data_IF_628593821739
#
_entry.id   IF_628593821739
#
_cell.length_a   1.000
_cell.length_b   1.000
_cell.length_c   1.000
_cell.angle_alpha   90.00
_cell.angle_beta   90.00
_cell.angle_gamma   90.00
#
_symmetry.space_group_name_H-M   'P 1'
#
loop_
_entity.id
_entity.type
_entity.pdbx_description
1 polymer ?
#
# COMPACT_ATOMS: atom_id res chain seq x y z
N UNK A 1 -24.24 -44.81 27.68
CA UNK A 1 -23.86 -44.21 29.18
C UNK A 1 -24.75 -42.92 29.23
N UNK A 2 -26.18 -43.01 29.50
CA UNK A 2 -27.01 -41.73 30.04
C UNK A 2 -26.07 -41.72 31.79
N UNK A 3 -26.41 -40.18 32.17
CA UNK A 3 -26.99 -39.78 33.53
C UNK A 3 -27.39 -38.08 33.26
N UNK A 4 -28.23 -37.36 32.97
CA UNK A 4 -29.22 -36.87 34.47
C UNK A 4 -28.62 -35.66 34.65
N UNK A 5 -28.96 -34.52 34.29
CA UNK A 5 -29.44 -33.33 34.64
C UNK A 5 -30.10 -33.34 36.09
N UNK A 6 -29.87 -32.74 37.32
CA UNK A 6 -30.61 -32.67 38.32
C UNK A 6 -31.05 -31.14 38.61
N UNK A 7 -32.42 -30.75 38.74
CA UNK A 7 -32.67 -29.27 38.32
C UNK A 7 -33.46 -29.53 39.93
N UNK A 8 -32.99 -28.83 40.81
CA UNK A 8 -33.27 -28.07 42.25
C UNK A 8 -32.71 -27.04 42.64
N UNK A 9 -32.91 -26.02 42.96
CA UNK A 9 -32.22 -24.81 44.34
C UNK A 9 -31.73 -23.28 43.98
N UNK A 10 -32.88 -22.49 43.84
CA UNK A 10 -32.76 -21.65 44.50
C UNK A 10 -34.02 -20.18 43.87
N UNK A 11 -35.01 -20.34 44.09
CA UNK A 11 -36.02 -19.21 44.12
C UNK A 11 -35.59 -18.03 45.65
N UNK A 12 -36.19 -16.81 44.99
CA UNK A 12 -35.72 -15.60 46.12
C UNK A 12 -34.80 -14.97 46.84
N UNK A 13 -34.97 -13.33 45.64
CA UNK A 13 -34.80 -12.67 46.06
C UNK A 13 -35.42 -11.43 45.06
N UNK A 14 -36.31 -10.51 44.90
CA UNK A 14 -36.72 -9.33 44.23
C UNK A 14 -36.33 -8.34 45.33
N UNK A 15 -35.97 -6.80 44.82
CA UNK A 15 -37.09 -6.37 43.98
C UNK A 15 -36.83 -5.43 43.00
N UNK A 16 -37.84 -5.03 42.24
CA UNK A 16 -38.29 -3.68 40.97
C UNK A 16 -36.66 -3.10 40.36
N UNK A 17 -37.72 -3.19 39.26
CA UNK A 17 -36.53 -2.58 37.81
C UNK A 17 -38.02 -1.38 37.14
N UNK A 18 -38.25 -0.80 38.39
CA UNK A 18 -38.84 0.66 37.63
C UNK A 18 -37.67 1.69 37.64
N UNK A 19 -37.19 1.44 36.95
CA UNK A 19 -35.99 3.20 36.27
C UNK A 19 -35.72 3.21 34.97
N UNK A 20 -36.18 2.71 34.10
CA UNK A 20 -35.89 2.89 32.62
C UNK A 20 -36.46 3.06 31.62
N UNK A 21 -38.29 3.46 31.92
CA UNK A 21 -38.80 4.07 30.91
C UNK A 21 -39.29 5.19 31.07
N UNK A 22 -38.20 6.44 31.24
CA UNK A 22 -38.06 7.38 31.08
C UNK A 22 -37.18 8.39 31.03
N UNK A 23 -36.78 8.81 29.71
CA UNK A 23 -36.11 9.33 28.55
C UNK A 23 -36.46 9.33 27.19
N UNK A 24 -38.07 9.20 26.94
CA UNK A 24 -38.70 9.11 25.64
C UNK A 24 -38.97 9.73 25.53
N UNK A 25 -39.61 11.59 25.97
CA UNK A 25 -40.11 12.79 25.69
C UNK A 25 -39.23 14.00 25.96
N UNK A 26 -38.95 14.64 24.85
CA UNK A 26 -38.41 15.98 24.86
C UNK A 26 -36.90 15.69 24.18
N UNK A 27 -36.88 15.71 22.67
CA UNK A 27 -37.10 16.81 21.54
C UNK A 27 -37.99 16.54 20.26
N UNK A 28 -38.91 16.73 20.33
CA UNK A 28 -39.62 17.38 19.06
C UNK A 28 -38.92 18.87 18.54
N UNK A 29 -38.39 19.06 18.20
CA UNK A 29 -38.85 20.67 17.29
C UNK A 29 -37.32 19.84 15.96
N UNK A 30 -38.15 19.35 15.01
CA UNK A 30 -37.27 19.82 13.59
C UNK A 30 -36.92 21.31 13.25
N UNK A 31 -36.30 21.56 12.31
CA UNK A 31 -35.93 22.12 11.37
C UNK A 31 -36.33 21.75 10.29
N UNK A 32 -36.29 22.43 8.93
CA UNK A 32 -37.27 21.49 7.72
C UNK A 32 -35.83 21.02 7.02
N UNK A 33 -35.65 19.43 6.80
CA UNK A 33 -34.86 18.91 5.49
C UNK A 33 -34.42 19.95 4.31
N UNK A 34 -33.29 20.19 4.49
CA UNK A 34 -32.64 20.90 3.20
C UNK A 34 -31.67 19.52 2.57
N UNK A 35 -31.78 19.27 0.93
CA UNK A 35 -31.17 17.89 0.77
C UNK A 35 -30.28 17.92 0.04
N UNK A 36 -29.80 17.45 -0.45
CA UNK A 36 -28.27 16.51 -1.04
C UNK A 36 -27.48 18.12 -1.79
N UNK A 37 -26.75 18.84 -1.60
CA UNK A 37 -26.01 20.06 -2.05
C UNK A 37 -24.94 19.01 -3.25
N UNK A 38 -25.69 18.78 -4.07
CA UNK A 38 -24.41 18.74 -4.71
C UNK A 38 -23.69 19.92 -5.27
N UNK A 39 -22.46 20.09 -5.11
CA UNK A 39 -21.48 21.67 -5.26
C UNK A 39 -20.84 21.29 -6.23
N UNK A 40 -20.89 21.52 -7.88
CA UNK A 40 -20.59 21.31 -8.56
C UNK A 40 -19.30 22.46 -8.93
N UNK A 41 -17.86 22.12 -8.63
CA UNK A 41 -17.23 22.96 -8.60
C UNK A 41 -15.93 22.56 -9.85
N UNK A 42 -16.00 22.89 -10.93
CA UNK A 42 -14.70 22.79 -11.73
C UNK A 42 -13.15 23.12 -10.80
N UNK A 43 -12.54 21.97 -10.54
CA UNK A 43 -11.11 21.90 -10.18
C UNK A 43 -11.20 21.73 -8.78
N UNK A 44 -11.35 20.71 -8.04
CA UNK A 44 -11.36 20.68 -6.65
C UNK A 44 -11.91 19.00 -6.06
N UNK A 45 -11.05 18.62 -5.26
CA UNK A 45 -11.30 17.00 -4.97
C UNK A 45 -12.82 17.22 -3.89
N UNK A 46 -14.06 16.24 -5.01
CA UNK A 46 -15.12 16.44 -4.34
C UNK A 46 -15.94 15.95 -2.91
N UNK A 47 -15.48 16.97 -1.67
CA UNK A 47 -16.25 16.21 -0.73
C UNK A 47 -18.02 15.75 -0.98
N UNK A 48 -18.05 14.63 -0.47
CA UNK A 48 -19.33 14.19 -0.45
C UNK A 48 -19.25 13.95 0.91
N UNK A 49 -21.19 14.82 1.20
CA UNK A 49 -21.56 14.52 2.86
C UNK A 49 -23.56 14.03 2.40
N UNK A 50 -23.20 13.15 3.82
CA UNK A 50 -24.80 12.24 3.88
C UNK A 50 -24.65 13.02 5.47
N UNK A 51 -25.56 13.77 5.58
CA UNK A 51 -26.66 13.87 6.48
C UNK A 51 -27.84 13.29 6.72
N UNK A 52 -27.78 12.21 7.79
CA UNK A 52 -28.31 11.05 8.52
C UNK A 52 -28.85 11.68 9.89
N UNK A 53 -30.18 11.08 10.62
CA UNK A 53 -30.68 11.53 11.59
C UNK A 53 -29.24 10.75 12.46
N UNK A 54 -28.61 10.20 12.79
CA UNK A 54 -27.98 10.12 14.14
C UNK A 54 -26.26 10.35 13.63
N UNK A 55 -25.88 11.07 12.77
CA UNK A 55 -24.31 10.89 12.20
C UNK A 55 -24.55 11.95 10.67
N UNK A 56 -23.00 12.99 10.83
CA UNK A 56 -22.78 13.59 8.94
C UNK A 56 -21.73 12.54 8.94
N UNK A 57 -21.84 11.68 7.80
CA UNK A 57 -20.95 11.08 6.86
C UNK A 57 -20.06 12.03 5.76
N UNK A 58 -19.03 12.15 5.74
CA UNK A 58 -18.40 13.17 4.89
C UNK A 58 -17.24 11.95 4.37
N UNK A 59 -17.19 12.16 3.37
CA UNK A 59 -16.11 11.56 2.41
C UNK A 59 -15.49 12.30 1.33
N UNK A 60 -14.12 12.33 1.35
CA UNK A 60 -13.34 13.58 0.68
C UNK A 60 -11.60 13.37 1.25
N UNK A 61 -11.26 13.66 -0.03
CA UNK A 61 -9.56 14.19 0.45
C UNK A 61 -9.29 12.98 0.65
N UNK A 62 -8.72 11.34 0.32
CA UNK A 62 -8.52 10.58 0.97
C UNK A 62 -9.23 10.12 2.49
N UNK A 63 -10.15 10.76 2.92
CA UNK A 63 -10.68 10.65 4.73
C UNK A 63 -11.98 10.23 4.43
N UNK A 64 -12.85 9.27 5.18
CA UNK A 64 -13.74 8.98 5.61
C UNK A 64 -13.75 9.86 7.39
N UNK A 65 -14.77 11.36 7.35
CA UNK A 65 -14.95 11.10 9.25
C UNK A 65 -16.78 11.12 8.75
N UNK A 66 -17.18 10.71 10.34
CA UNK A 66 -18.33 10.65 10.74
C UNK A 66 -18.50 11.52 12.15
N UNK A 67 -19.68 12.54 12.18
CA UNK A 67 -20.08 13.18 12.90
C UNK A 67 -20.78 13.13 13.54
N UNK A 68 -20.99 12.88 14.91
CA UNK A 68 -22.40 13.13 15.39
C UNK A 68 -23.33 14.78 15.33
N UNK A 69 -24.64 14.59 15.70
CA UNK A 69 -25.34 16.04 15.25
C UNK A 69 -25.42 16.48 16.73
N UNK A 70 -24.92 17.83 16.90
CA UNK A 70 -25.09 18.21 18.08
C UNK A 70 -24.46 19.30 18.12
N UNK A 71 -24.76 20.52 19.43
CA UNK A 71 -23.90 22.00 19.09
C UNK A 71 -22.34 21.66 18.97
N UNK A 72 -21.47 20.98 19.19
CA UNK A 72 -20.00 21.11 19.38
C UNK A 72 -19.86 20.32 18.10
N UNK A 73 -20.80 19.06 17.45
CA UNK A 73 -20.04 18.94 16.34
C UNK A 73 -18.69 17.46 16.26
N UNK A 74 -19.02 16.72 17.47
CA UNK A 74 -18.29 15.95 18.31
C UNK A 74 -17.74 15.02 17.00
N UNK A 75 -16.58 14.69 16.48
CA UNK A 75 -15.97 13.85 15.59
C UNK A 75 -16.04 12.51 16.32
N UNK A 76 -16.56 11.79 15.77
CA UNK A 76 -16.88 10.27 16.36
C UNK A 76 -15.47 9.59 15.67
N UNK A 77 -15.80 9.63 14.05
CA UNK A 77 -14.57 8.83 13.48
C UNK A 77 -13.80 9.95 12.02
N UNK A 78 -12.37 9.69 12.22
CA UNK A 78 -12.11 10.67 11.36
C UNK A 78 -10.68 10.01 10.71
N UNK A 79 -10.75 8.96 9.70
CA UNK A 79 -9.51 8.49 9.36
C UNK A 79 -9.13 8.49 7.76
N UNK A 80 -7.95 7.98 7.31
CA UNK A 80 -7.78 7.55 6.35
C UNK A 80 -8.55 6.92 5.62
N UNK A 81 -9.06 6.41 4.20
CA UNK A 81 -9.56 5.43 3.40
C UNK A 81 -8.85 4.55 3.57
N UNK A 82 -7.21 4.26 3.48
CA UNK A 82 -6.62 2.86 3.42
C UNK A 82 -6.47 2.00 5.01
N UNK A 83 -7.18 3.21 6.07
CA UNK A 83 -6.83 2.59 7.54
C UNK A 83 -8.77 1.78 7.56
N UNK A 84 -9.67 1.54 6.59
CA UNK A 84 -10.71 1.03 6.36
C UNK A 84 -10.51 -0.14 5.79
N UNK A 85 -11.36 -1.37 6.24
CA UNK A 85 -11.44 -2.35 5.92
C UNK A 85 -12.92 -2.50 4.30
N UNK A 86 -14.08 -2.16 5.06
CA UNK A 86 -14.43 -2.07 4.08
C UNK A 86 -16.05 -1.35 4.50
N UNK A 87 -16.54 -0.60 3.77
CA UNK A 87 -18.20 0.15 3.78
C UNK A 87 -18.69 -0.94 3.19
N UNK A 88 -20.16 -1.01 4.46
CA UNK A 88 -21.51 -1.79 3.60
C UNK A 88 -23.09 -1.26 4.47
N UNK A 89 -24.12 -1.11 3.16
CA UNK A 89 -24.88 -1.00 3.76
C UNK A 89 -25.59 -2.59 4.00
N UNK A 90 -26.31 -2.39 5.61
CA UNK A 90 -26.94 -3.50 5.77
C UNK A 90 -28.55 -3.22 6.41
N UNK A 91 -29.55 -4.59 6.50
CA UNK A 91 -30.56 -3.74 6.45
C UNK A 91 -30.87 -4.12 8.59
N UNK A 92 -31.69 -4.16 9.77
CA UNK A 92 -31.28 -3.94 10.50
C UNK A 92 -32.56 -5.42 10.66
N UNK A 93 -32.56 -5.88 12.17
CA UNK A 93 -33.90 -6.49 12.36
C UNK A 93 -35.24 -5.79 12.83
N UNK A 94 -35.06 -4.02 13.09
CA UNK A 94 -35.95 -3.16 13.09
C UNK A 94 -36.25 -2.81 12.04
N UNK A 95 -36.39 -3.10 10.59
CA UNK A 95 -36.22 -2.68 9.21
C UNK A 95 -35.40 -1.41 8.50
N UNK A 96 -34.43 -1.30 9.90
CA UNK A 96 -33.89 0.29 9.78
C UNK A 96 -32.84 -0.22 8.65
N UNK A 97 -32.04 1.19 7.42
CA UNK A 97 -31.33 0.95 7.14
C UNK A 97 -29.80 1.60 7.40
N UNK A 98 -28.49 0.43 8.04
CA UNK A 98 -27.31 1.63 8.41
C UNK A 98 -26.18 1.17 7.41
N UNK A 99 -25.62 2.43 7.27
CA UNK A 99 -24.09 2.21 6.74
C UNK A 99 -23.49 1.32 8.11
N UNK A 100 -23.01 0.53 7.71
CA UNK A 100 -21.31 -0.07 8.75
C UNK A 100 -20.17 0.22 8.57
N UNK A 101 -19.56 0.58 8.69
CA UNK A 101 -18.12 1.41 8.28
C UNK A 101 -17.18 0.19 9.25
N UNK A 102 -15.98 -0.69 8.39
CA UNK A 102 -15.36 -1.88 9.08
C UNK A 102 -13.92 -0.61 8.76
N UNK A 103 -12.82 -1.06 10.43
CA UNK A 103 -11.46 -0.55 10.00
C UNK A 103 -10.85 -1.92 10.51
N UNK A 104 -9.52 -1.57 9.20
CA UNK A 104 -8.20 -2.49 8.83
C UNK A 104 -8.21 -2.70 10.43
N UNK A 105 -7.66 -2.39 11.26
CA UNK A 105 -7.16 -2.05 12.28
C UNK A 105 -7.69 -1.92 13.70
N UNK A 106 -7.66 -2.65 14.64
CA UNK A 106 -8.38 -2.26 16.17
C UNK A 106 -8.08 -0.91 16.69
N UNK A 107 -7.13 0.05 16.33
CA UNK A 107 -6.35 0.90 16.95
C UNK A 107 -6.94 2.40 16.74
N UNK A 108 -7.87 2.75 15.72
CA UNK A 108 -8.81 4.14 15.95
C UNK A 108 -9.33 4.09 16.89
N UNK A 109 -9.12 5.15 17.77
CA UNK A 109 -9.86 5.51 18.77
C UNK A 109 -11.10 6.09 18.46
N UNK A 110 -12.08 5.57 18.69
CA UNK A 110 -13.55 6.10 18.87
C UNK A 110 -13.52 6.73 20.35
N UNK A 111 -13.64 7.96 20.38
CA UNK A 111 -13.83 8.51 21.03
C UNK A 111 -13.48 8.40 22.71
N UNK A 112 -11.88 8.11 22.30
CA UNK A 112 -11.04 7.92 23.45
C UNK A 112 -11.28 5.77 23.90
N UNK A 113 -11.89 5.55 23.88
CA UNK A 113 -12.16 4.13 23.26
C UNK A 113 -11.25 3.02 22.09
N UNK A 114 -10.43 1.95 22.12
CA UNK A 114 -9.97 1.23 20.91
C UNK A 114 -11.20 0.66 20.41
N UNK A 115 -11.28 1.18 18.74
CA UNK A 115 -12.92 0.31 18.24
C UNK A 115 -12.62 -0.88 18.09
N UNK A 116 -11.84 -1.41 18.48
CA UNK A 116 -11.79 -3.34 18.87
C UNK A 116 -12.00 -3.89 17.67
N UNK A 117 -12.38 -3.41 16.31
CA UNK A 117 -13.20 -4.04 15.03
C UNK A 117 -14.65 -4.06 14.98
N UNK A 118 -15.14 -3.23 16.29
CA UNK A 118 -16.32 -2.86 16.13
C UNK A 118 -16.83 -2.13 14.79
N UNK A 119 -17.83 -2.78 14.19
CA UNK A 119 -18.45 -1.76 12.61
C UNK A 119 -18.97 -0.42 13.48
N UNK A 120 -18.85 0.64 12.82
CA UNK A 120 -19.18 2.39 13.47
C UNK A 120 -20.40 2.03 12.65
N UNK A 121 -21.95 2.05 13.03
CA UNK A 121 -22.97 2.31 12.55
C UNK A 121 -23.30 3.71 12.50
N UNK A 122 -24.08 4.11 11.20
CA UNK A 122 -24.63 5.13 10.57
C UNK A 122 -25.75 4.79 10.14
N UNK A 123 -27.30 4.86 11.04
CA UNK A 123 -28.26 4.99 10.40
C UNK A 123 -28.73 5.64 9.80
N UNK A 124 -29.69 5.28 8.68
CA UNK A 124 -30.16 6.31 7.65
C UNK A 124 -31.91 6.34 7.61
N UNK A 125 -32.04 7.49 7.06
CA UNK A 125 -33.55 7.50 6.42
C UNK A 125 -33.72 6.31 5.11
N UNK A 126 -34.81 5.97 5.16
CA UNK A 126 -35.29 5.38 3.68
C UNK A 126 -35.13 5.85 2.66
N UNK A 127 -35.28 7.14 2.50
CA UNK A 127 -35.24 8.17 1.34
C UNK A 127 -33.79 8.88 0.93
N UNK A 128 -32.97 8.09 1.98
CA UNK A 128 -31.01 8.56 2.04
C UNK A 128 -30.77 7.39 1.72
N UNK A 129 -31.52 5.88 1.17
CA UNK A 129 -30.53 4.80 0.56
C UNK A 129 -29.73 4.83 -0.77
N UNK A 130 -30.59 5.47 -1.42
CA UNK A 130 -30.03 5.59 -2.97
C UNK A 130 -28.53 6.15 -3.04
N UNK A 131 -28.59 7.54 -1.74
CA UNK A 131 -27.50 8.44 -1.91
C UNK A 131 -26.65 8.05 -0.96
N UNK A 132 -26.76 6.95 -0.35
CA UNK A 132 -26.15 5.99 0.91
C UNK A 132 -25.42 5.17 -0.02
N UNK A 133 -26.10 4.38 -0.92
CA UNK A 133 -25.53 3.13 -2.37
C UNK A 133 -24.25 4.13 -2.84
N UNK A 134 -24.25 5.24 -3.62
CA UNK A 134 -23.33 5.67 -4.30
C UNK A 134 -22.03 6.05 -3.39
N UNK A 135 -22.10 6.99 -1.82
CA UNK A 135 -21.08 6.96 -0.99
C UNK A 135 -20.09 5.50 -0.83
N UNK A 136 -20.88 4.65 -0.50
CA UNK A 136 -20.59 3.34 -0.28
C UNK A 136 -19.82 2.86 -1.30
N UNK A 137 -19.71 2.64 -2.22
CA UNK A 137 -19.56 1.95 -3.91
C UNK A 137 -18.38 3.30 -3.87
N UNK A 138 -18.07 4.15 -3.83
CA UNK A 138 -16.73 5.55 -4.11
C UNK A 138 -16.23 5.07 -3.23
N UNK A 139 -16.15 4.89 -1.95
CA UNK A 139 -15.78 4.72 -0.56
C UNK A 139 -14.84 3.14 -1.19
N UNK A 140 -15.85 2.21 -1.39
CA UNK A 140 -15.22 0.39 -1.59
C UNK A 140 -14.55 0.79 -2.90
N UNK A 141 -14.52 1.78 -4.08
CA UNK A 141 -13.77 1.91 -4.97
C UNK A 141 -12.34 2.37 -4.54
N UNK A 142 -12.28 3.29 -3.56
CA UNK A 142 -11.27 4.30 -3.08
C UNK A 142 -10.53 3.21 -2.20
N UNK A 143 -11.38 2.14 -1.57
CA UNK A 143 -10.64 1.47 -0.53
C UNK A 143 -9.61 0.41 -1.64
N UNK A 144 -10.20 -0.26 -2.62
CA UNK A 144 -9.29 -1.20 -3.48
C UNK A 144 -8.31 0.07 -4.12
N UNK A 145 -8.30 0.99 -4.67
CA UNK A 145 -7.55 1.97 -5.26
C UNK A 145 -6.26 2.28 -4.08
N UNK A 146 -6.54 2.13 -2.89
CA UNK A 146 -5.61 2.40 -1.57
C UNK A 146 -4.88 1.42 -1.46
N UNK A 147 -5.52 -0.43 -1.68
CA UNK A 147 -5.02 -1.26 -1.83
C UNK A 147 -4.18 -1.27 -2.61
N UNK A 148 -3.59 -0.65 -3.59
CA UNK A 148 -2.63 -0.59 -4.36
C UNK A 148 -0.99 0.03 -3.60
N UNK A 149 -0.27 -0.83 -3.88
CA UNK A 149 1.18 -0.44 -3.27
C UNK A 149 1.47 1.31 -3.70
N UNK A 150 1.03 2.30 -3.38
CA UNK A 150 1.82 3.57 -4.10
C UNK A 150 3.64 4.04 -3.60
N UNK A 151 4.37 3.21 -4.29
CA UNK A 151 5.53 3.34 -3.74
C UNK A 151 5.45 4.85 -4.26
N UNK A 152 5.61 5.74 -3.01
CA UNK A 152 6.09 7.36 -4.14
C UNK A 152 7.51 7.27 -4.87
N UNK A 153 6.58 7.01 -6.01
CA UNK A 153 7.75 6.51 -7.45
C UNK A 153 7.87 8.12 -7.30
N UNK A 154 9.42 8.49 -8.02
CA UNK A 154 10.15 9.58 -8.31
C UNK A 154 9.49 9.86 -9.99
N UNK A 155 9.02 11.29 -9.92
CA UNK A 155 8.61 11.57 -11.87
C UNK A 155 10.16 10.35 -12.65
N UNK A 156 9.59 9.34 -12.79
CA UNK A 156 10.42 9.03 -13.64
C UNK A 156 9.67 8.58 -15.77
N UNK A 157 9.12 9.37 -15.66
CA UNK A 157 8.65 10.14 -16.68
C UNK A 157 10.06 10.11 -18.12
N UNK A 158 10.13 9.59 -19.09
CA UNK A 158 10.77 9.78 -19.92
C UNK A 158 11.16 10.80 -20.26
N UNK A 159 12.02 11.67 -20.51
CA UNK A 159 12.50 12.87 -21.51
C UNK A 159 12.09 12.32 -22.74
N UNK A 160 11.86 13.22 -23.39
CA UNK A 160 12.07 13.60 -25.11
C UNK A 160 13.74 13.43 -25.36
N UNK A 161 13.91 13.10 -26.48
CA UNK A 161 14.81 12.93 -27.05
C UNK A 161 15.51 14.04 -27.37
N UNK A 162 16.63 14.72 -27.20
CA UNK A 162 16.81 16.05 -28.16
C UNK A 162 17.98 15.71 -28.97
N UNK A 163 17.90 16.17 -30.08
CA UNK A 163 18.77 16.04 -31.41
C UNK A 163 20.28 16.60 -31.27
N UNK A 164 21.56 16.28 -31.02
CA UNK A 164 22.79 16.93 -30.48
C UNK A 164 23.57 16.87 -31.91
N UNK A 165 24.27 17.60 -31.73
CA UNK A 165 25.73 17.12 -32.79
C UNK A 165 26.06 15.58 -33.06
N UNK A 166 26.08 14.72 -31.96
CA UNK A 166 26.26 13.29 -31.72
C UNK A 166 25.57 12.35 -32.21
N UNK A 167 23.86 12.82 -32.38
CA UNK A 167 23.02 11.99 -32.28
C UNK A 167 21.96 12.28 -31.42
N UNK A 168 21.20 11.79 -30.87
CA UNK A 168 20.01 11.44 -30.26
C UNK A 168 20.61 11.57 -28.54
N UNK A 169 20.41 12.87 -27.70
CA UNK A 169 20.52 12.83 -26.56
C UNK A 169 19.50 12.43 -25.28
N UNK A 170 19.13 12.05 -24.16
CA UNK A 170 17.88 11.96 -23.48
C UNK A 170 18.94 12.49 -22.17
N UNK A 171 18.18 13.60 -21.35
CA UNK A 171 18.27 14.08 -20.25
C UNK A 171 18.23 12.99 -18.54
N UNK A 172 17.79 11.76 -18.89
CA UNK A 172 18.06 10.84 -17.83
C UNK A 172 19.14 9.94 -18.25
N UNK A 173 19.33 9.58 -19.51
CA UNK A 173 20.77 9.23 -19.73
C UNK A 173 21.74 10.03 -19.28
N UNK A 174 21.88 11.17 -19.94
CA UNK A 174 23.04 12.49 -19.10
C UNK A 174 22.88 12.80 -17.89
N UNK A 175 21.77 12.69 -16.91
CA UNK A 175 21.88 12.26 -15.08
C UNK A 175 22.64 11.27 -14.67
N UNK A 176 22.24 9.95 -15.20
CA UNK A 176 23.08 8.74 -14.74
C UNK A 176 24.34 9.20 -14.87
N UNK A 177 24.81 9.14 -16.61
CA UNK A 177 26.39 9.19 -16.61
C UNK A 177 26.77 10.55 -15.85
N UNK A 178 26.08 11.29 -15.49
CA UNK A 178 26.82 12.52 -14.95
C UNK A 178 27.46 11.93 -13.03
N UNK A 179 26.81 11.12 -12.73
CA UNK A 179 26.40 10.75 -11.40
C UNK A 179 27.65 9.67 -11.72
N UNK A 180 28.36 9.06 -12.56
CA UNK A 180 29.10 7.97 -13.05
C UNK A 180 30.80 8.54 -13.00
N UNK A 181 31.72 7.49 -12.23
CA UNK A 181 33.12 8.68 -12.34
C UNK A 181 33.43 8.92 -13.66
N UNK A 182 33.87 9.53 -14.52
CA UNK A 182 34.12 10.32 -15.45
C UNK A 182 35.51 9.00 -15.98
N UNK A 183 34.85 8.13 -16.84
CA UNK A 183 35.62 7.67 -17.70
C UNK A 183 35.67 7.93 -19.28
N UNK A 184 37.00 8.05 -19.82
CA UNK A 184 36.78 8.26 -21.51
C UNK A 184 36.39 7.53 -22.20
N UNK A 185 36.71 5.68 -22.00
CA UNK A 185 36.04 4.88 -22.75
C UNK A 185 34.51 4.81 -22.80
N UNK A 186 34.01 5.18 -21.76
CA UNK A 186 32.51 5.31 -22.00
C UNK A 186 31.51 5.85 -23.17
N UNK A 187 32.27 7.04 -23.26
CA UNK A 187 31.74 8.07 -24.30
C UNK A 187 31.02 6.94 -25.76
N UNK A 188 31.63 6.73 -26.37
CA UNK A 188 30.93 5.50 -27.52
C UNK A 188 29.78 4.59 -26.47
N UNK A 189 29.99 3.87 -25.60
CA UNK A 189 28.68 2.99 -24.92
C UNK A 189 27.74 3.56 -24.75
N UNK A 190 28.23 5.52 -24.07
CA UNK A 190 26.97 6.30 -23.79
C UNK A 190 26.42 6.78 -24.97
N UNK A 191 27.38 7.00 -26.41
CA UNK A 191 26.37 7.23 -27.41
C UNK A 191 25.18 6.37 -27.62
N UNK A 192 25.86 4.76 -27.22
CA UNK A 192 25.06 3.88 -28.07
C UNK A 192 23.39 3.32 -27.48
N UNK A 193 24.11 3.88 -25.95
CA UNK A 193 23.13 3.61 -24.95
C UNK A 193 21.51 4.88 -25.44
N UNK A 194 21.88 6.20 -25.82
CA UNK A 194 21.17 6.99 -26.12
C UNK A 194 20.15 5.87 -27.03
N UNK A 195 20.61 5.46 -27.88
CA UNK A 195 19.88 4.86 -29.33
C UNK A 195 19.52 3.37 -28.62
N UNK A 196 19.76 2.75 -27.80
CA UNK A 196 19.13 1.36 -26.90
C UNK A 196 17.68 1.30 -26.24
N UNK A 197 17.74 3.27 -25.84
CA UNK A 197 16.77 3.26 -24.88
C UNK A 197 15.60 3.47 -25.59
N UNK A 198 14.90 2.48 -25.34
CA UNK A 198 13.51 2.90 -26.02
C UNK A 198 12.88 4.11 -25.36
N UNK A 199 11.43 4.68 -26.21
CA UNK A 199 10.89 6.09 -25.29
C UNK A 199 9.93 5.83 -24.19
N UNK A 200 9.99 4.86 -23.49
CA UNK A 200 8.67 4.13 -22.34
C UNK A 200 9.98 3.97 -21.55
N UNK A 201 11.19 3.74 -21.78
CA UNK A 201 11.56 3.52 -20.10
C UNK A 201 12.81 4.85 -19.94
N UNK A 202 12.70 4.31 -18.69
CA UNK A 202 13.84 5.87 -18.21
C UNK A 202 15.11 5.06 -16.88
N UNK A 203 16.11 5.55 -17.72
CA UNK A 203 17.52 5.72 -16.96
C UNK A 203 18.01 5.70 -16.03
N UNK A 204 18.13 4.78 -14.80
CA UNK A 204 18.16 5.17 -13.65
C UNK A 204 20.04 5.43 -13.20
N UNK A 205 20.66 4.58 -13.37
CA UNK A 205 22.21 4.93 -13.03
C UNK A 205 22.75 3.86 -14.02
N UNK A 206 23.83 4.32 -14.14
CA UNK A 206 25.05 3.72 -14.73
C UNK A 206 26.28 3.83 -14.36
N UNK A 207 26.87 2.37 -14.78
CA UNK A 207 28.14 2.26 -13.69
C UNK A 207 29.33 1.59 -15.05
N UNK A 208 30.85 1.76 -15.02
CA UNK A 208 31.49 0.90 -16.39
C UNK A 208 31.80 -0.10 -15.39
N UNK A 209 31.80 -1.47 -15.99
CA UNK A 209 31.59 -2.76 -15.13
C UNK A 209 32.48 -3.67 -16.23
N UNK A 210 33.35 -4.97 -15.66
CA UNK A 210 33.28 -5.83 -16.77
C UNK A 210 32.65 -7.03 -16.34
N UNK A 211 32.12 -7.46 -17.81
CA UNK A 211 31.44 -7.80 -17.82
C UNK A 211 32.42 -9.92 -17.76
N UNK A 212 31.51 -10.69 -16.99
CA UNK A 212 32.24 -12.39 -16.80
C UNK A 212 30.67 -12.97 -17.06
N UNK A 213 31.46 -14.27 -18.30
CA UNK A 213 30.44 -14.98 -18.86
C UNK A 213 29.76 -15.49 -17.27
N UNK A 214 27.98 -16.16 -17.97
CA UNK A 214 27.70 -16.13 -19.44
C UNK A 214 27.04 -14.47 -19.42
N UNK A 215 27.63 -13.57 -18.75
CA UNK A 215 26.68 -12.24 -18.78
C UNK A 215 27.30 -11.45 -19.88
N UNK A 216 28.37 -11.79 -20.24
CA UNK A 216 28.94 -10.88 -21.66
C UNK A 216 30.88 -11.16 -21.50
N UNK A 217 31.82 -10.55 -22.22
CA UNK A 217 33.01 -10.66 -21.56
C UNK A 217 34.06 -9.33 -22.37
N UNK A 218 34.23 -8.77 -21.27
CA UNK A 218 35.01 -7.95 -21.00
C UNK A 218 34.57 -6.43 -20.34
N UNK A 219 34.79 -5.29 -20.96
CA UNK A 219 34.77 -4.03 -20.05
C UNK A 219 33.44 -3.43 -20.72
N UNK A 220 32.32 -2.70 -20.43
CA UNK A 220 31.19 -2.22 -20.72
C UNK A 220 30.42 -0.99 -19.80
N UNK A 221 29.98 -0.41 -20.29
CA UNK A 221 28.67 0.30 -19.91
C UNK A 221 27.58 -0.61 -19.37
N UNK A 222 27.23 -0.67 -17.67
CA UNK A 222 26.34 -1.09 -17.48
C UNK A 222 25.23 -0.06 -17.14
N UNK A 223 24.15 -0.03 -17.53
CA UNK A 223 23.08 0.78 -17.48
C UNK A 223 21.64 -0.08 -16.97
N UNK A 224 21.60 0.67 -16.16
CA UNK A 224 20.00 0.11 -14.93
C UNK A 224 18.93 1.31 -15.16
N UNK A 225 17.53 0.70 -15.89
CA UNK A 225 16.50 1.39 -16.63
C UNK A 225 15.64 0.96 -15.49
N UNK A 226 13.92 1.33 -16.04
CA UNK A 226 12.55 1.18 -15.05
C UNK A 226 12.37 -0.69 -16.07
N UNK A 227 13.21 -1.05 -17.45
CA UNK A 227 12.50 -2.09 -17.81
C UNK A 227 13.04 -3.23 -18.00
N UNK A 228 14.92 -2.63 -18.11
CA UNK A 228 15.63 -3.81 -17.86
C UNK A 228 17.15 -3.42 -17.74
N UNK A 229 18.05 -4.38 -17.36
CA UNK A 229 19.33 -3.91 -16.86
C UNK A 229 20.33 -4.51 -18.53
N UNK A 230 20.82 -3.35 -18.76
CA UNK A 230 21.47 -3.01 -20.24
C UNK A 230 23.33 -3.16 -19.86
N UNK A 231 23.96 -4.25 -20.54
CA UNK A 231 25.34 -4.00 -20.74
C UNK A 231 26.10 -3.96 -21.73
N UNK A 232 26.60 -2.32 -22.18
CA UNK A 232 27.11 -2.13 -23.98
C UNK A 232 28.65 -2.37 -23.65
N UNK A 233 29.42 -3.07 -24.42
CA UNK A 233 30.48 -3.72 -24.35
C UNK A 233 31.56 -2.31 -24.77
N UNK A 234 32.56 -1.42 -24.30
CA UNK A 234 33.10 -0.54 -24.49
C UNK A 234 34.45 -1.14 -25.00
N UNK A 235 35.24 -0.39 -26.08
CA UNK A 235 36.41 -0.78 -26.50
C UNK A 235 36.52 -0.98 -28.20
N UNK A 236 37.78 -1.47 -28.68
CA UNK A 236 38.10 -1.65 -30.03
C UNK A 236 37.35 -2.96 -30.61
N UNK A 237 37.05 -4.39 -29.66
CA UNK A 237 36.70 -5.45 -29.76
C UNK A 237 35.18 -5.75 -30.31
N UNK A 238 34.39 -6.43 -30.48
CA UNK A 238 32.99 -6.69 -31.12
C UNK A 238 32.12 -6.31 -30.22
N UNK A 239 31.66 -5.18 -30.89
CA UNK A 239 30.74 -4.32 -30.45
C UNK A 239 28.93 -5.33 -29.94
N UNK A 240 28.45 -5.45 -28.73
CA UNK A 240 27.84 -6.14 -28.23
C UNK A 240 26.98 -5.52 -27.45
N UNK A 241 25.63 -5.60 -27.04
CA UNK A 241 24.83 -5.18 -25.86
C UNK A 241 23.99 -7.02 -25.29
N UNK A 242 24.13 -6.83 -24.43
CA UNK A 242 23.36 -7.90 -23.47
C UNK A 242 22.25 -7.13 -22.61
N UNK A 243 20.79 -7.36 -23.11
CA UNK A 243 19.72 -6.97 -22.31
C UNK A 243 19.23 -8.11 -21.03
N UNK A 244 18.97 -8.01 -19.92
CA UNK A 244 18.18 -8.41 -18.96
C UNK A 244 16.52 -8.04 -18.58
N UNK A 245 15.87 -8.67 -19.26
CA UNK A 245 14.60 -7.55 -18.81
C UNK A 245 14.26 -7.77 -17.40
N UNK A 246 13.75 -6.56 -16.24
CA UNK A 246 13.47 -6.43 -14.83
C UNK A 246 12.65 -7.52 -14.35
N UNK A 247 12.01 -7.56 -14.83
CA UNK A 247 10.70 -8.81 -14.71
C UNK A 247 11.39 -10.15 -15.06
N UNK A 248 12.92 -10.56 -15.26
CA UNK A 248 13.45 -11.85 -14.97
C UNK A 248 14.39 -11.75 -14.12
N UNK A 249 14.67 -10.47 -13.13
CA UNK A 249 15.62 -10.24 -12.14
C UNK A 249 14.98 -10.59 -11.11
N UNK A 250 15.26 -11.82 -10.08
CA UNK A 250 14.63 -11.85 -8.82
C UNK A 250 15.44 -11.17 -7.84
N UNK A 251 16.51 -10.79 -8.23
CA UNK A 251 17.66 -9.90 -6.85
C UNK A 251 18.84 -9.43 -7.68
N UNK A 252 19.37 -8.03 -7.46
CA UNK A 252 20.60 -7.71 -7.35
C UNK A 252 21.59 -7.86 -6.04
N UNK A 253 22.56 -7.80 -5.88
CA UNK A 253 23.12 -7.41 -4.82
C UNK A 253 24.71 -7.17 -5.20
N UNK A 254 25.48 -6.04 -4.35
CA UNK A 254 26.82 -5.85 -4.31
C UNK A 254 27.57 -6.85 -3.62
N UNK A 255 28.79 -7.54 -4.37
CA UNK A 255 29.36 -8.26 -3.77
C UNK A 255 30.75 -7.63 -3.47
N UNK A 256 31.87 -8.27 -2.70
CA UNK A 256 33.43 -8.00 -2.62
C UNK A 256 34.35 -8.78 -2.86
N UNK A 257 35.22 -8.09 -3.46
CA UNK A 257 35.89 -9.12 -4.92
C UNK A 257 36.02 -9.88 -4.17
N UNK A 258 36.23 -11.00 -4.83
CA UNK A 258 36.86 -12.69 -4.77
C UNK A 258 38.37 -12.70 -4.98
N UNK A 259 38.95 -12.20 -3.84
CA UNK A 259 40.17 -12.55 -3.50
C UNK A 259 40.24 -14.47 -3.71
N UNK A 260 40.49 -15.19 -4.21
CA UNK A 260 40.79 -16.37 -3.65
C UNK A 260 41.92 -16.45 -2.94
N UNK A 261 41.99 -17.19 -1.81
CA UNK A 261 43.04 -17.65 -0.19
C UNK A 261 44.27 -17.64 -1.00
N UNK A 262 45.22 -17.00 -0.58
CA UNK A 262 46.58 -16.42 -1.59
C UNK A 262 46.74 -15.68 -2.40
N UNK A 263 45.69 -15.34 -3.27
CA UNK A 263 45.89 -13.89 -4.31
C UNK A 263 45.76 -12.77 -3.95
N UNK A 264 46.83 -12.30 -3.31
CA UNK A 264 47.08 -10.37 -2.97
C UNK A 264 46.53 -9.87 -4.75
N UNK A 265 45.79 -9.85 -5.39
CA UNK A 265 45.65 -9.08 -6.63
C UNK A 265 45.26 -7.66 -6.02
N UNK A 266 46.06 -7.34 -5.70
CA UNK A 266 46.54 -5.20 -5.33
C UNK A 266 45.89 -4.49 -6.36
N UNK A 267 45.10 -5.36 -7.64
CA UNK A 267 44.56 -4.37 -9.02
C UNK A 267 43.19 -4.67 -9.30
N UNK A 268 42.85 -6.00 -8.53
CA UNK A 268 41.29 -6.09 -9.03
C UNK A 268 40.61 -6.59 -7.81
N UNK A 269 40.92 -6.21 -6.78
CA UNK A 269 39.77 -6.11 -5.26
C UNK A 269 38.55 -5.32 -5.49
N UNK A 270 37.79 -5.19 -6.83
CA UNK A 270 36.86 -4.05 -6.99
C UNK A 270 35.13 -4.79 -6.40
N UNK A 271 34.89 -3.77 -5.62
CA UNK A 271 33.20 -4.07 -5.83
C UNK A 271 32.43 -4.50 -6.58
N UNK A 272 31.77 -5.48 -6.99
CA UNK A 272 31.09 -5.90 -8.44
C UNK A 272 29.80 -5.97 -7.95
N UNK A 273 28.88 -6.59 -8.89
CA UNK A 273 27.57 -7.05 -8.58
C UNK A 273 27.01 -8.09 -9.63
N UNK A 274 26.22 -9.12 -8.35
CA UNK A 274 25.52 -10.37 -8.49
C UNK A 274 24.19 -10.27 -9.26
N UNK A 275 23.53 -10.58 -10.49
CA UNK A 275 22.47 -10.27 -10.73
C UNK A 275 21.68 -11.89 -10.73
N UNK A 276 20.80 -12.08 -10.04
CA UNK A 276 20.16 -13.41 -10.28
C UNK A 276 18.86 -13.08 -11.30
N UNK A 277 18.62 -13.87 -11.97
CA UNK A 277 16.89 -14.67 -12.79
C UNK A 277 16.79 -15.15 -12.30
N UNK A 278 17.02 -16.08 -11.34
CA UNK A 278 16.50 -17.33 -11.22
C UNK A 278 17.09 -18.64 -11.18
N UNK A 279 17.61 -19.10 -12.27
CA UNK A 279 18.57 -19.59 -12.81
C UNK A 279 20.09 -19.36 -12.71
N UNK A 280 20.48 -18.43 -13.00
CA UNK A 280 21.96 -17.96 -13.01
C UNK A 280 22.16 -16.71 -12.50
N UNK A 281 23.17 -16.37 -11.88
CA UNK A 281 24.11 -15.23 -11.99
C UNK A 281 24.62 -14.75 -12.60
N UNK A 282 24.50 -13.94 -12.90
CA UNK A 282 25.06 -12.59 -13.77
C UNK A 282 25.87 -11.98 -13.02
N UNK A 283 27.66 -11.95 -13.50
CA UNK A 283 28.33 -11.15 -12.69
C UNK A 283 28.91 -10.00 -13.46
N UNK A 284 29.07 -8.97 -12.98
CA UNK A 284 29.53 -7.50 -13.39
C UNK A 284 30.91 -7.43 -11.94
N UNK A 285 32.34 -7.61 -12.55
CA UNK A 285 33.06 -6.67 -11.86
C UNK A 285 32.74 -5.40 -12.44
N UNK A 286 32.84 -3.85 -11.04
CA UNK A 286 32.95 -2.85 -11.16
C UNK A 286 34.23 -2.31 -10.80
N UNK A 287 34.24 -1.35 -11.83
CA UNK A 287 35.62 -0.42 -11.95
C UNK A 287 35.14 0.93 -10.18
N UNK A 288 34.54 0.99 -10.17
CA UNK A 288 34.19 2.27 -8.95
C UNK A 288 33.36 2.08 -8.09
N UNK A 289 33.30 1.33 -6.42
CA UNK A 289 32.51 0.81 -5.67
C UNK A 289 31.04 2.02 -5.34
N UNK A 290 31.28 3.20 -5.55
CA UNK A 290 29.95 3.83 -5.74
C UNK A 290 29.10 4.03 -6.68
N UNK A 291 29.43 3.75 -7.61
CA UNK A 291 28.90 3.38 -9.30
C UNK A 291 28.29 2.05 -9.07
N UNK A 292 28.45 1.18 -8.83
CA UNK A 292 27.85 -0.28 -8.71
C UNK A 292 27.24 -0.36 -7.21
N UNK A 293 27.64 0.22 -6.76
CA UNK A 293 26.51 0.28 -5.38
C UNK A 293 24.90 1.10 -5.57
N UNK A 294 25.33 2.29 -6.63
CA UNK A 294 24.16 2.73 -7.13
C UNK A 294 23.82 1.77 -8.61
N UNK A 295 24.19 1.37 -9.15
CA UNK A 295 23.43 0.59 -10.10
C UNK A 295 22.75 -0.31 -9.20
N UNK A 296 23.14 -1.22 -8.39
CA UNK A 296 22.88 -2.15 -7.43
C UNK A 296 21.64 -1.75 -7.25
N UNK A 297 21.50 -0.52 -6.32
CA UNK A 297 20.04 0.20 -5.35
C UNK A 297 19.29 0.10 -6.78
N UNK A 298 19.26 0.94 -7.82
CA UNK A 298 18.74 1.15 -8.66
C UNK A 298 18.25 0.03 -9.31
N UNK A 299 18.51 -1.17 -9.75
CA UNK A 299 17.95 -2.12 -10.27
C UNK A 299 16.94 -3.22 -9.27
N UNK A 300 17.31 -3.14 -7.84
CA UNK A 300 16.82 -3.50 -7.00
C UNK A 300 15.02 -2.45 -6.34
N UNK A 301 15.51 -1.25 -6.75
CA UNK A 301 14.33 -0.44 -7.34
C UNK A 301 13.82 -0.52 -8.37
N UNK A 302 14.03 -0.75 -9.32
CA UNK A 302 13.16 -1.48 -10.90
C UNK A 302 12.29 -2.70 -10.37
N UNK A 303 13.15 -3.89 -9.96
CA UNK A 303 12.52 -4.90 -9.35
C UNK A 303 11.33 -4.91 -8.14
N UNK A 304 11.46 -3.72 -7.69
CA UNK A 304 10.72 -3.35 -6.58
C UNK A 304 9.07 -2.63 -7.23
N UNK A 305 9.98 -1.84 -7.90
CA UNK A 305 8.38 -0.94 -8.88
C UNK A 305 7.62 -2.08 -9.11
N UNK A 306 8.20 -2.72 -10.53
CA UNK A 306 7.60 -3.31 -11.30
C UNK A 306 6.62 -4.98 -10.39
N UNK A 307 7.25 -5.28 -9.06
CA UNK A 307 7.01 -6.03 -8.48
C UNK A 307 5.98 -5.21 -7.67
N UNK A 308 5.80 -3.88 -7.49
CA UNK A 308 4.63 -3.02 -7.01
C UNK A 308 3.28 -2.54 -7.53
N UNK A 309 3.96 -2.94 -9.24
CA UNK A 309 2.98 -1.86 -9.80
C UNK A 309 1.90 -2.80 -9.84
N UNK A 310 0.20 -2.71 -9.44
CA UNK A 310 -0.47 -3.54 -9.68
C UNK A 310 -0.57 -4.57 -8.32
N UNK A 311 0.70 -4.60 -7.26
CA UNK A 311 0.34 -5.10 -5.76
C UNK A 311 -0.16 -4.32 -5.09
N UNK A 312 -1.09 -5.58 -4.26
CA UNK A 312 -2.20 -5.17 -3.35
C UNK A 312 -1.36 -4.52 -2.05
N UNK A 313 -1.84 -3.22 -1.57
CA UNK A 313 -1.58 -2.60 -0.33
C UNK A 313 -1.13 -3.19 1.01
N UNK A 314 -1.35 -2.39 2.20
CA UNK A 314 -1.12 -2.87 3.08
C UNK A 314 -2.49 -4.28 3.64
N UNK A 315 -2.25 -5.54 3.64
CA UNK A 315 -3.06 -6.61 3.80
C UNK A 315 -3.88 -6.64 4.71
N UNK A 316 -5.24 -7.08 3.90
CA UNK A 316 -6.23 -7.50 4.98
C UNK A 316 -5.75 -8.62 6.42
N UNK A 317 -6.68 -8.17 7.04
CA UNK A 317 -6.15 -8.77 8.50
C UNK A 317 -6.06 -10.34 7.79
N UNK A 318 -5.25 -11.02 8.10
CA UNK A 318 -4.85 -12.78 7.59
C UNK A 318 -5.68 -13.55 8.74
N UNK A 319 -6.09 -14.68 7.96
CA UNK A 319 -6.65 -15.34 8.52
C UNK A 319 -6.37 -15.78 10.47
N UNK A 320 -5.34 -15.85 10.39
CA UNK A 320 -4.08 -16.46 11.49
C UNK A 320 -4.48 -15.16 12.85
N UNK A 321 -4.10 -13.99 12.22
CA UNK A 321 -4.43 -13.21 12.77
C UNK A 321 -6.05 -13.05 13.60
N UNK A 322 -7.12 -13.13 12.86
CA UNK A 322 -8.28 -12.79 12.98
C UNK A 322 -8.40 -14.19 13.80
N UNK A 323 -8.24 -15.29 13.90
CA UNK A 323 -8.24 -16.44 14.82
C UNK A 323 -7.65 -15.99 16.08
N UNK A 324 -6.51 -15.50 16.57
CA UNK A 324 -5.93 -15.04 17.86
C UNK A 324 -6.65 -14.23 18.51
N UNK A 325 -7.22 -13.05 17.62
CA UNK A 325 -8.19 -12.28 17.87
C UNK A 325 -9.68 -12.56 18.70
N UNK A 326 -10.26 -13.50 17.67
CA UNK A 326 -11.46 -14.40 18.29
C UNK A 326 -10.73 -15.14 19.70
N UNK A 327 -9.46 -15.67 19.32
CA UNK A 327 -9.60 -16.67 20.79
C UNK A 327 -9.22 -15.65 22.12
N UNK A 328 -8.33 -14.36 22.01
CA UNK A 328 -8.62 -13.00 23.15
C UNK A 328 -9.76 -12.74 23.44
N UNK A 329 -10.36 -12.49 22.15
CA UNK A 329 -12.03 -12.29 23.28
C UNK A 329 -12.69 -13.42 23.94
N UNK A 330 -12.60 -14.63 23.66
CA UNK A 330 -13.19 -15.50 23.89
C UNK A 330 -12.66 -16.01 25.40
N UNK A 331 -11.52 -15.69 25.67
CA UNK A 331 -10.47 -15.74 27.11
C UNK A 331 -10.88 -14.61 27.55
N UNK A 332 -11.04 -13.46 27.09
CA UNK A 332 -11.69 -12.18 27.71
C UNK A 332 -12.63 -11.83 28.72
N UNK A 333 -13.91 -12.91 27.83
CA UNK A 333 -14.90 -13.14 27.90
C UNK A 333 -15.39 -14.01 29.03
N UNK A 334 -14.97 -15.01 29.25
CA UNK A 334 -14.45 -16.34 30.07
C UNK A 334 -13.89 -15.79 31.26
N UNK A 335 -12.83 -14.82 31.19
CA UNK A 335 -12.48 -13.96 32.69
C UNK A 335 -13.77 -12.78 33.68
N UNK A 336 -14.71 -12.70 32.35
CA UNK A 336 -16.00 -12.07 33.05
C UNK A 336 -15.51 -9.88 32.71
N UNK A 337 -13.89 -10.10 31.84
CA UNK A 337 -13.88 -9.04 31.69
C UNK A 337 -14.01 -7.99 30.37
N UNK A 338 -15.33 -8.77 29.81
CA UNK A 338 -16.26 -7.95 28.73
C UNK A 338 -17.58 -8.93 28.51
N UNK A 339 -18.86 -8.01 28.51
CA UNK A 339 -19.85 -8.63 28.77
C UNK A 339 -20.06 -8.94 27.83
N UNK A 340 -21.97 -9.90 27.98
CA UNK A 340 -22.14 -10.52 27.09
C UNK A 340 -22.50 -9.38 25.41
N UNK A 341 -23.10 -7.57 25.68
CA UNK A 341 -23.24 -7.08 24.98
C UNK A 341 -21.88 -6.95 24.20
N UNK A 342 -20.84 -6.94 24.85
CA UNK A 342 -19.93 -6.11 24.33
C UNK A 342 -18.96 -7.65 23.41
N UNK A 343 -18.93 -8.87 23.60
CA UNK A 343 -18.74 -10.25 23.48
C UNK A 343 -19.04 -9.92 22.36
N UNK A 344 -20.77 -10.14 22.06
CA UNK A 344 -21.43 -10.25 20.75
C UNK A 344 -20.91 -9.15 19.30
N UNK A 345 -21.03 -8.03 20.16
CA UNK A 345 -20.53 -6.66 19.11
C UNK A 345 -19.02 -7.03 18.49
N UNK A 346 -17.97 -7.38 19.67
CA UNK A 346 -16.59 -7.47 18.66
C UNK A 346 -16.53 -8.78 17.85
N UNK A 347 -17.30 -9.84 18.45
CA UNK A 347 -16.97 -11.38 17.77
C UNK A 347 -17.82 -11.17 16.63
N UNK A 348 -18.69 -10.41 16.21
CA UNK A 348 -19.56 -10.08 15.20
C UNK A 348 -18.41 -9.32 13.78
N UNK A 349 -17.63 -7.89 14.75
CA UNK A 349 -16.81 -8.05 13.87
C UNK A 349 -16.15 -8.45 13.37
N UNK A 350 -15.19 -9.53 14.27
CA UNK A 350 -13.90 -10.62 13.71
C UNK A 350 -14.18 -11.08 13.24
N UNK A 351 -15.88 -11.86 12.56
CA UNK A 351 -16.72 -12.88 12.33
C UNK A 351 -16.89 -12.49 10.09
N UNK A 352 -17.50 -11.07 10.92
CA UNK A 352 -17.32 -10.22 9.17
C UNK A 352 -16.10 -9.93 9.04
N UNK A 353 -14.88 -9.94 9.60
CA UNK A 353 -13.70 -9.62 8.76
C UNK A 353 -12.73 -11.05 8.45
N UNK A 354 -12.99 -11.94 8.63
CA UNK A 354 -13.39 -12.77 7.76
C UNK A 354 -14.35 -13.05 6.44
#
# INVERSE_FOLDING_TARGET
MQLHWSTAGARERFPNVSTALLYVALIMSCPPYRGVRHNYSAGGTDIVELRTPTAILRHGKGRVSVIRPGSDGERVLDVPVSDLLKVRLNRRADDAVVIEIYLRHPTPVLTGVPADRTPLPVLLNENDVPAALGIVDRINDQILATQRIDVASPDLTPPAPEEGKSGPTRGDVERAVRRMAPRKEARSAVNALNRFVTPNEYVLETAIATALPPAGVGMGLLAATTDRLLFISVGTGERYAHELPVAAILSARTVEGRSAPGEVDTRHGGSGIDVNDGGRILHFAGLDRADTERVTCAVNFAVRREANDGAPGPADPGVSQLYSEWELLVERHSLGMVDDGQFQRYGRGILRSL
#
